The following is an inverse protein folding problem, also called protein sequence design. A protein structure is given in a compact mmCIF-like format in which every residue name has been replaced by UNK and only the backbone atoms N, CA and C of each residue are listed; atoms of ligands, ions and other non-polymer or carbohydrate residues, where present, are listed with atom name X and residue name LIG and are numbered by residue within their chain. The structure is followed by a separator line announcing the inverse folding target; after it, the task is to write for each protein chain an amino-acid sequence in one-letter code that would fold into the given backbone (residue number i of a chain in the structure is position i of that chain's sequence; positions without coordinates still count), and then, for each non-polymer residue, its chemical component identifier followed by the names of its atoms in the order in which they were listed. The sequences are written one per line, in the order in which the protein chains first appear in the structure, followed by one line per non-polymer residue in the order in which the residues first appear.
data_IF_326774106232
#
_entry.id   IF_326774106232
#
_cell.length_a   1.000
_cell.length_b   1.000
_cell.length_c   1.000
_cell.angle_alpha   90.00
_cell.angle_beta   90.00
_cell.angle_gamma   90.00
#
_symmetry.space_group_name_H-M   'P 1'
#
loop_
_entity.id
_entity.type
_entity.pdbx_description
1 polymer ?
#
# COMPACT_ATOMS: atom_id res chain seq x y z
N UNK A 1 -63.49 -28.97 8.04
CA UNK A 1 -62.65 -27.65 8.75
C UNK A 1 -61.13 -27.97 8.40
N UNK A 2 -60.79 -29.53 8.39
CA UNK A 2 -59.56 -29.83 8.67
C UNK A 2 -59.08 -29.78 6.86
N UNK A 3 -59.14 -30.31 6.10
CA UNK A 3 -59.32 -30.20 4.85
C UNK A 3 -58.85 -29.15 3.87
N UNK A 4 -59.73 -27.83 4.71
CA UNK A 4 -59.28 -26.17 3.97
C UNK A 4 -58.34 -25.78 3.95
N UNK A 5 -57.23 -25.96 5.80
CA UNK A 5 -56.80 -25.80 6.45
C UNK A 5 -55.42 -26.72 5.97
N UNK A 6 -55.26 -27.67 5.27
CA UNK A 6 -54.15 -28.32 4.58
C UNK A 6 -53.95 -27.70 3.71
N UNK A 7 -55.09 -27.16 2.47
CA UNK A 7 -55.14 -26.63 0.88
C UNK A 7 -54.09 -25.00 1.83
N UNK A 8 -54.53 -24.49 2.46
CA UNK A 8 -54.51 -22.83 2.79
C UNK A 8 -52.92 -23.58 2.77
N UNK A 9 -52.21 -24.88 3.59
CA UNK A 9 -51.29 -24.63 4.41
C UNK A 9 -50.01 -25.02 2.81
N UNK A 10 -50.64 -26.00 2.16
CA UNK A 10 -49.57 -26.05 0.67
C UNK A 10 -49.95 -25.03 0.05
N UNK A 11 -50.72 -24.51 0.02
CA UNK A 11 -50.43 -23.00 -0.94
C UNK A 11 -49.45 -21.88 -0.18
N UNK A 12 -49.28 -21.60 1.03
CA UNK A 12 -48.16 -21.08 1.87
C UNK A 12 -46.65 -21.66 1.30
N UNK A 13 -46.91 -22.97 1.81
CA UNK A 13 -45.23 -23.51 1.24
C UNK A 13 -45.35 -23.61 -0.14
N UNK A 14 -45.90 -23.32 -0.85
CA UNK A 14 -45.29 -23.18 -2.70
C UNK A 14 -45.17 -21.87 -2.44
N UNK A 15 -45.61 -20.92 -1.76
CA UNK A 15 -45.21 -19.55 -1.96
C UNK A 15 -44.22 -19.31 -1.54
N UNK A 16 -43.58 -20.07 -0.16
CA UNK A 16 -42.51 -19.53 0.25
C UNK A 16 -41.35 -20.12 -0.50
N UNK A 17 -41.29 -21.28 -1.02
CA UNK A 17 -40.08 -21.55 -2.39
C UNK A 17 -40.12 -20.90 -3.35
N UNK A 18 -41.61 -20.36 -3.77
CA UNK A 18 -40.97 -19.51 -5.14
C UNK A 18 -40.38 -18.16 -4.64
N UNK A 19 -40.34 -17.75 -3.24
CA UNK A 19 -39.78 -16.91 -2.40
C UNK A 19 -37.97 -16.85 -2.24
N UNK A 20 -38.17 -17.87 -1.81
CA UNK A 20 -36.42 -18.81 -1.71
C UNK A 20 -36.12 -18.96 -2.88
N UNK A 21 -36.65 -19.50 -4.41
CA UNK A 21 -36.03 -19.65 -5.07
C UNK A 21 -35.78 -17.75 -5.83
N UNK A 22 -36.68 -17.06 -5.75
CA UNK A 22 -36.18 -16.21 -6.01
C UNK A 22 -34.99 -14.74 -5.35
N UNK A 23 -34.88 -15.26 -3.66
CA UNK A 23 -34.12 -14.90 -3.32
C UNK A 23 -32.59 -15.32 -3.43
N UNK A 24 -32.44 -16.43 -3.70
CA UNK A 24 -31.28 -17.25 -4.27
C UNK A 24 -30.53 -16.77 -5.58
N UNK A 25 -31.60 -16.53 -6.18
CA UNK A 25 -31.22 -15.90 -7.70
C UNK A 25 -30.55 -14.66 -7.38
N UNK A 26 -31.35 -13.79 -6.84
CA UNK A 26 -30.83 -12.23 -6.74
C UNK A 26 -29.19 -12.62 -5.78
N UNK A 27 -29.22 -13.47 -4.51
CA UNK A 27 -27.96 -13.53 -4.29
C UNK A 27 -27.21 -13.88 -4.90
N UNK A 28 -27.19 -15.24 -5.78
CA UNK A 28 -26.30 -15.53 -7.31
C UNK A 28 -25.69 -13.95 -7.97
N UNK A 29 -27.32 -13.34 -8.32
CA UNK A 29 -26.90 -11.86 -9.24
C UNK A 29 -26.38 -10.88 -8.64
N UNK A 30 -26.28 -10.56 -7.31
CA UNK A 30 -25.22 -9.35 -6.48
C UNK A 30 -23.75 -10.24 -6.46
N UNK A 31 -23.84 -11.26 -6.27
CA UNK A 31 -22.60 -12.18 -6.43
C UNK A 31 -21.59 -11.74 -7.45
N UNK A 32 -21.89 -12.56 -8.98
CA UNK A 32 -21.84 -12.24 -10.03
C UNK A 32 -21.17 -10.80 -10.23
N UNK A 33 -22.50 -9.49 -9.74
CA UNK A 33 -22.04 -8.28 -10.02
C UNK A 33 -21.18 -7.66 -8.96
N UNK A 34 -20.92 -8.47 -8.00
CA UNK A 34 -19.36 -7.71 -6.84
C UNK A 34 -18.39 -8.49 -7.46
N UNK A 35 -18.69 -9.78 -8.22
CA UNK A 35 -17.14 -10.39 -8.97
C UNK A 35 -16.77 -9.27 -10.09
N UNK A 36 -17.62 -9.48 -10.51
CA UNK A 36 -17.39 -8.49 -12.14
C UNK A 36 -16.55 -6.52 -11.68
N UNK A 37 -17.41 -6.54 -10.49
CA UNK A 37 -16.89 -4.87 -10.11
C UNK A 37 -15.75 -4.79 -9.75
N UNK A 38 -15.37 -6.18 -8.77
CA UNK A 38 -13.87 -6.60 -8.15
C UNK A 38 -13.00 -6.71 -8.83
N UNK A 39 -13.05 -7.12 -10.60
CA UNK A 39 -12.10 -7.74 -11.20
C UNK A 39 -12.03 -6.24 -12.47
N UNK A 40 -13.28 -4.89 -12.81
CA UNK A 40 -12.96 -4.22 -12.82
C UNK A 40 -12.18 -3.09 -12.58
N UNK A 41 -12.15 -2.91 -10.84
CA UNK A 41 -11.31 -2.56 -10.17
C UNK A 41 -9.76 -3.19 -9.83
N UNK A 42 -9.92 -4.41 -9.94
CA UNK A 42 -8.10 -4.73 -10.17
C UNK A 42 -7.94 -4.28 -11.44
N UNK A 43 -8.42 -4.29 -12.57
CA UNK A 43 -7.45 -4.17 -13.86
C UNK A 43 -7.61 -2.36 -13.69
N UNK A 44 -8.27 -1.76 -13.03
CA UNK A 44 -7.91 -0.31 -12.79
C UNK A 44 -6.84 0.05 -12.11
N UNK A 45 -6.96 -0.99 -10.82
CA UNK A 45 -5.75 -0.74 -9.92
C UNK A 45 -4.10 -0.79 -10.69
N UNK A 46 -4.25 -2.35 -11.12
CA UNK A 46 -2.76 -2.75 -11.86
C UNK A 46 -2.81 -1.48 -12.76
N UNK A 47 -3.40 -1.53 -13.98
CA UNK A 47 -3.48 -0.02 -14.71
C UNK A 47 -2.92 1.19 -14.01
N UNK A 48 -3.04 1.73 -13.03
CA UNK A 48 -2.82 2.94 -12.43
C UNK A 48 -1.12 2.32 -11.97
N UNK A 49 -1.21 1.42 -11.64
CA UNK A 49 0.15 0.74 -10.79
C UNK A 49 1.57 0.68 -12.36
N UNK A 50 0.63 0.64 -13.14
CA UNK A 50 1.81 0.46 -14.43
C UNK A 50 2.15 2.06 -14.92
N UNK A 51 1.17 2.61 -14.91
CA UNK A 51 1.15 4.46 -15.29
C UNK A 51 1.96 4.96 -14.21
N UNK A 52 2.05 4.67 -12.82
CA UNK A 52 2.63 5.26 -11.93
C UNK A 52 4.18 4.96 -11.91
N UNK A 53 4.59 3.76 -12.29
CA UNK A 53 5.85 3.18 -12.64
C UNK A 53 6.38 4.01 -14.35
N UNK A 54 5.82 4.02 -15.09
CA UNK A 54 5.86 5.30 -16.11
C UNK A 54 6.66 6.63 -15.72
N UNK A 55 5.68 7.13 -14.80
CA UNK A 55 5.81 8.48 -13.98
C UNK A 55 7.26 8.17 -13.03
N UNK A 56 7.15 7.63 -12.52
CA UNK A 56 8.54 7.49 -11.22
C UNK A 56 9.83 7.04 -12.15
N UNK A 57 9.98 6.05 -13.32
CA UNK A 57 10.79 6.12 -14.20
C UNK A 57 11.57 7.50 -14.66
N UNK A 58 10.35 8.55 -15.08
CA UNK A 58 10.88 9.72 -15.29
C UNK A 58 11.38 10.91 -14.14
N UNK A 59 11.10 10.24 -13.13
CA UNK A 59 10.80 11.13 -11.88
C UNK A 59 12.15 10.70 -11.57
N UNK A 60 12.80 9.72 -11.17
CA UNK A 60 13.78 9.06 -10.24
C UNK A 60 14.85 8.32 -10.70
N UNK A 61 14.71 7.81 -12.48
CA UNK A 61 15.33 7.44 -13.49
C UNK A 61 14.89 6.03 -12.94
N UNK A 62 15.72 5.10 -14.09
CA UNK A 62 14.93 3.56 -14.60
C UNK A 62 15.79 2.78 -13.13
N UNK A 63 16.90 3.11 -12.83
CA UNK A 63 17.48 1.74 -11.42
C UNK A 63 16.57 2.09 -10.48
N UNK A 64 16.37 3.41 -10.11
CA UNK A 64 15.24 3.39 -8.56
C UNK A 64 14.05 2.58 -9.36
N UNK A 65 13.44 3.04 -10.22
CA UNK A 65 12.10 2.86 -10.45
C UNK A 65 12.12 0.89 -10.61
N UNK A 66 13.11 0.63 -11.48
CA UNK A 66 13.49 -1.27 -11.44
C UNK A 66 13.09 -1.74 -10.22
N UNK A 67 14.05 -1.38 -9.31
CA UNK A 67 14.40 -1.96 -8.39
C UNK A 67 12.97 -1.31 -7.03
N UNK A 68 12.08 -0.87 -6.80
CA UNK A 68 10.61 -0.32 -6.68
C UNK A 68 9.70 -1.39 -7.00
N UNK A 69 10.08 -1.40 -8.61
CA UNK A 69 9.21 -2.66 -9.08
C UNK A 69 9.52 -4.06 -9.06
N UNK A 70 10.60 -4.18 -9.01
CA UNK A 70 11.09 -5.71 -8.40
C UNK A 70 10.84 -5.89 -6.71
N UNK A 71 10.88 -5.13 -5.85
CA UNK A 71 10.41 -4.79 -4.69
C UNK A 71 8.87 -5.37 -4.58
N UNK A 72 8.12 -4.67 -5.43
CA UNK A 72 6.86 -4.90 -5.71
C UNK A 72 6.24 -6.23 -6.35
N UNK A 73 7.05 -7.04 -7.13
CA UNK A 73 6.80 -8.08 -7.53
C UNK A 73 6.81 -9.21 -6.07
N UNK A 74 7.63 -9.27 -5.18
CA UNK A 74 7.87 -9.81 -3.95
C UNK A 74 7.26 -9.59 -2.94
N UNK A 75 6.21 -8.46 -3.11
CA UNK A 75 5.75 -8.49 -1.57
C UNK A 75 4.30 -9.36 -1.20
N UNK A 76 3.97 -9.98 -2.67
CA UNK A 76 2.30 -11.11 -2.49
C UNK A 76 2.85 -11.75 -1.77
N UNK A 77 1.73 -12.20 -0.68
CA UNK A 77 1.95 -13.29 0.42
C UNK A 77 3.03 -13.06 1.85
N UNK A 78 3.97 -12.11 1.48
CA UNK A 78 4.72 -11.40 2.60
C UNK A 78 4.13 -10.98 3.75
N UNK A 79 4.73 -11.37 4.79
CA UNK A 79 3.81 -10.39 6.06
C UNK A 79 5.71 -9.18 6.11
N UNK A 80 5.34 -8.06 7.07
CA UNK A 80 6.05 -7.32 7.40
C UNK A 80 7.13 -7.76 8.36
N UNK A 81 8.77 -7.97 8.31
CA UNK A 81 9.34 -7.85 9.24
C UNK A 81 9.39 -7.55 10.83
N UNK A 82 10.01 -7.50 11.60
CA UNK A 82 9.96 -6.68 12.90
C UNK A 82 11.44 -5.31 12.74
N UNK A 83 10.94 -4.40 13.56
CA UNK A 83 11.43 -3.14 13.65
C UNK A 83 12.98 -3.45 14.10
N UNK A 84 13.18 -4.22 14.71
CA UNK A 84 15.25 -4.82 14.71
C UNK A 84 15.77 -4.83 14.03
N UNK A 85 15.32 -5.60 12.95
CA UNK A 85 16.18 -6.36 11.94
C UNK A 85 15.67 -5.21 10.78
N UNK A 86 14.89 -4.29 10.60
CA UNK A 86 14.72 -3.47 9.66
C UNK A 86 15.41 -2.36 10.35
N UNK A 87 15.90 -1.61 11.21
CA UNK A 87 16.89 -0.72 11.92
C UNK A 87 17.52 -1.46 11.10
N UNK A 88 18.67 -2.40 12.01
CA UNK A 88 19.69 -3.01 11.22
C UNK A 88 20.01 -2.93 10.35
N UNK A 89 18.78 -3.43 9.03
CA UNK A 89 19.40 -3.56 7.53
C UNK A 89 19.88 -1.99 7.05
N UNK A 90 18.65 -1.36 7.80
CA UNK A 90 18.75 0.26 6.92
C UNK A 90 20.14 0.98 7.94
N UNK A 91 20.78 0.92 9.14
CA UNK A 91 21.63 1.75 9.73
C UNK A 91 23.34 1.41 8.97
N UNK A 92 22.98 0.01 8.36
CA UNK A 92 24.52 -0.18 7.32
C UNK A 92 24.30 0.88 6.23
N UNK A 93 23.31 1.49 5.86
CA UNK A 93 23.55 2.32 4.71
C UNK A 93 23.11 3.86 5.07
N UNK A 94 23.07 4.10 5.94
CA UNK A 94 21.71 5.76 6.55
C UNK A 94 22.96 6.60 6.55
N UNK A 95 24.38 6.51 7.04
CA UNK A 95 25.44 7.27 6.57
C UNK A 95 26.05 7.86 5.09
N UNK A 96 25.46 7.07 4.63
CA UNK A 96 25.74 7.25 3.54
C UNK A 96 24.08 7.67 2.37
N UNK A 97 23.06 7.25 2.79
CA UNK A 97 22.15 7.83 2.49
C UNK A 97 21.88 9.66 3.32
N UNK A 98 22.18 9.53 4.85
CA UNK A 98 22.07 11.32 5.14
C UNK A 98 22.68 12.06 4.24
N UNK A 99 24.21 11.81 4.21
CA UNK A 99 25.19 12.37 3.57
C UNK A 99 24.74 12.78 1.93
N UNK A 100 23.56 11.92 1.56
CA UNK A 100 22.89 12.99 0.06
C UNK A 100 22.54 13.94 -0.11
N UNK A 101 21.76 14.24 1.42
CA UNK A 101 20.73 15.01 2.06
C UNK A 101 21.18 16.65 2.15
N UNK A 102 21.13 17.79 1.82
CA UNK A 102 21.46 19.17 2.20
C UNK A 102 20.51 19.34 3.31
N UNK A 103 20.76 20.33 3.89
CA UNK A 103 19.33 20.94 5.18
C UNK A 103 18.36 21.79 4.13
N UNK A 104 18.52 22.62 3.10
CA UNK A 104 17.63 22.67 1.94
C UNK A 104 17.16 21.45 1.36
N UNK A 105 17.66 20.40 1.10
CA UNK A 105 16.67 18.84 0.72
C UNK A 105 15.55 18.73 1.32
N UNK A 106 16.47 18.65 2.91
CA UNK A 106 15.84 17.93 4.17
C UNK A 106 14.26 18.54 4.25
N UNK A 107 14.12 20.55 3.76
CA UNK A 107 13.13 21.23 4.27
C UNK A 107 12.36 21.21 3.37
N UNK A 108 12.94 21.56 1.96
CA UNK A 108 12.08 20.79 0.71
C UNK A 108 11.47 19.56 0.89
N UNK A 109 11.57 18.93 1.18
CA UNK A 109 10.89 17.02 1.29
C UNK A 109 10.18 17.70 2.67
N UNK A 110 10.01 18.21 3.69
CA UNK A 110 9.23 18.10 4.85
C UNK A 110 7.74 19.03 4.60
N UNK A 111 8.52 20.07 3.61
CA UNK A 111 6.95 21.14 3.25
C UNK A 111 6.34 20.08 2.01
N UNK A 112 6.90 19.36 1.50
CA UNK A 112 6.27 18.81 0.30
C UNK A 112 5.24 17.54 0.91
N UNK A 113 5.94 17.37 2.25
CA UNK A 113 5.07 16.34 3.21
C UNK A 113 3.84 17.13 3.74
N UNK A 114 4.00 18.22 3.86
CA UNK A 114 3.35 18.94 4.65
C UNK A 114 1.88 19.09 4.09
N UNK A 115 2.13 19.61 2.79
CA UNK A 115 1.34 20.18 1.67
C UNK A 115 0.80 18.80 1.06
N UNK A 116 0.85 17.67 1.54
CA UNK A 116 0.27 15.83 1.10
C UNK A 116 -1.03 16.36 1.44
N UNK A 117 -1.98 15.92 0.04
CA UNK A 117 -3.50 16.07 -0.35
C UNK A 117 -3.47 14.44 0.52
N UNK A 118 -4.31 14.59 1.95
CA UNK A 118 -4.61 13.45 2.81
C UNK A 118 -5.91 12.25 1.52
N UNK A 119 -7.19 13.21 1.10
CA UNK A 119 -7.85 12.38 0.16
C UNK A 119 -7.52 12.08 -1.35
N UNK A 120 -6.02 12.54 -1.42
CA UNK A 120 -5.24 12.46 -2.88
C UNK A 120 -4.51 10.96 -2.47
N UNK A 121 -3.90 11.08 -1.24
CA UNK A 121 -3.08 9.59 -1.10
C UNK A 121 -4.18 8.50 -0.25
N UNK A 122 -5.17 8.93 0.21
CA UNK A 122 -6.29 8.00 0.54
C UNK A 122 -6.91 6.75 -0.48
N UNK A 123 -7.24 7.90 -1.82
CA UNK A 123 -7.43 6.94 -3.32
C UNK A 123 -6.33 6.81 -3.77
N UNK A 124 -4.81 6.87 -3.40
CA UNK A 124 -3.80 6.04 -4.02
C UNK A 124 -3.22 4.85 -3.45
N UNK A 125 -3.81 5.35 -2.04
CA UNK A 125 -3.74 4.32 -0.87
C UNK A 125 -4.73 2.22 -1.49
N UNK A 126 -5.87 3.30 -1.84
CA UNK A 126 -6.42 2.08 -2.27
C UNK A 126 -6.06 1.44 -3.63
N UNK A 127 -5.79 2.16 -4.38
CA UNK A 127 -5.66 1.95 -5.70
C UNK A 127 -4.05 0.69 -5.50
N UNK A 128 -3.20 1.07 -4.51
CA UNK A 128 -2.17 0.39 -4.82
C UNK A 128 -2.34 -1.09 -4.07
N UNK A 129 -3.22 -0.79 -2.50
CA UNK A 129 -3.63 -1.82 -1.86
C UNK A 129 -4.26 -2.91 -2.66
N UNK A 130 -5.30 -2.78 -3.46
CA UNK A 130 -5.74 -3.73 -4.43
C UNK A 130 -5.27 -4.24 -5.54
N UNK A 131 -3.94 -3.57 -5.98
CA UNK A 131 -2.82 -4.29 -6.73
C UNK A 131 -1.96 -4.77 -6.30
N UNK A 132 -1.74 -4.35 -5.08
CA UNK A 132 -0.52 -5.79 -4.32
C UNK A 132 -1.56 -6.82 -3.57
N UNK A 133 -2.94 -6.62 -4.05
CA UNK A 133 -3.72 -8.20 -3.21
C UNK A 133 -3.93 -7.62 -1.81
N UNK A 134 -3.78 -6.42 -0.73
CA UNK A 134 -3.84 -6.14 0.45
C UNK A 134 -5.75 -5.88 0.35
N UNK A 135 -6.49 -6.23 1.20
CA UNK A 135 -7.54 -6.41 1.89
C UNK A 135 -7.69 -6.30 3.11
N UNK A 136 -6.88 -5.43 3.75
CA UNK A 136 -7.06 -5.78 5.33
C UNK A 136 -7.48 -4.26 5.56
N UNK A 137 -6.93 -3.82 6.99
CA UNK A 137 -8.34 -2.51 7.58
C UNK A 137 -7.31 -1.12 6.83
N UNK A 138 -8.13 -0.20 6.80
CA UNK A 138 -7.39 1.64 6.37
C UNK A 138 -6.14 1.59 7.90
N UNK A 139 -5.43 2.22 7.56
CA UNK A 139 -4.24 2.88 8.34
C UNK A 139 -4.54 3.86 8.77
N UNK A 140 -4.25 4.30 9.99
CA UNK A 140 -4.16 5.35 10.52
C UNK A 140 -2.08 6.23 9.47
N UNK A 141 -2.71 6.56 8.65
CA UNK A 141 -1.51 6.80 8.22
C UNK A 141 -0.80 8.74 8.37
N UNK A 142 -1.58 9.59 8.76
CA UNK A 142 -1.37 10.70 9.27
C UNK A 142 -0.40 10.83 10.14
N UNK A 143 -0.28 9.74 11.71
CA UNK A 143 0.91 9.48 12.71
C UNK A 143 2.15 9.11 12.24
N UNK A 144 2.30 8.28 11.23
CA UNK A 144 3.12 7.59 10.12
C UNK A 144 4.07 8.74 9.47
N UNK A 145 2.96 9.75 8.39
CA UNK A 145 3.62 10.65 7.93
C UNK A 145 4.45 11.58 8.85
N UNK A 146 4.24 12.12 9.88
CA UNK A 146 4.49 12.92 10.85
C UNK A 146 5.97 12.29 11.43
N UNK A 147 6.36 10.53 11.39
CA UNK A 147 7.40 10.27 12.33
C UNK A 147 8.36 10.32 10.98
N UNK A 148 7.45 10.21 9.57
CA UNK A 148 8.88 10.24 8.22
C UNK A 148 9.41 11.20 7.71
N UNK A 149 8.57 12.58 8.53
CA UNK A 149 8.90 13.55 7.98
C UNK A 149 9.77 14.28 8.61
N UNK A 150 9.87 13.78 10.02
CA UNK A 150 10.91 13.61 11.23
C UNK A 150 12.43 13.38 10.69
N UNK A 151 12.10 11.77 10.66
CA UNK A 151 13.30 11.40 9.57
C UNK A 151 13.77 11.61 8.42
N UNK A 152 13.04 12.60 7.72
CA UNK A 152 13.63 13.65 6.81
C UNK A 152 14.42 14.66 7.43
N UNK A 153 13.85 15.39 8.17
CA UNK A 153 14.38 16.71 8.86
C UNK A 153 15.49 16.14 9.74
N UNK A 154 15.50 14.95 10.38
CA UNK A 154 16.97 15.16 11.34
C UNK A 154 17.54 13.76 10.71
N UNK A 155 17.09 13.18 9.79
CA UNK A 155 18.34 11.82 9.31
C UNK A 155 17.97 10.88 10.16
N UNK A 156 17.14 10.98 11.14
CA UNK A 156 16.92 9.80 12.32
C UNK A 156 15.34 8.96 12.01
N UNK A 157 15.71 7.64 11.90
CA UNK A 157 14.79 6.93 11.30
C UNK A 157 14.16 6.00 12.56
N UNK A 158 14.56 6.07 13.55
CA UNK A 158 14.63 4.94 14.55
C UNK A 158 13.05 5.13 14.91
N UNK A 159 12.24 6.19 14.99
CA UNK A 159 10.81 6.28 15.43
C UNK A 159 9.98 5.97 14.49
N UNK A 160 10.30 6.41 12.98
CA UNK A 160 9.42 5.65 11.89
C UNK A 160 9.48 4.41 11.93
N UNK A 161 10.86 3.32 12.33
CA UNK A 161 10.91 2.75 12.05
C UNK A 161 9.56 1.80 13.13
N UNK A 162 9.68 2.10 14.16
CA UNK A 162 8.46 1.89 15.92
C UNK A 162 7.73 1.92 15.12
N UNK A 163 7.53 3.11 15.04
CA UNK A 163 5.71 3.16 14.66
C UNK A 163 5.05 2.25 12.96
N UNK A 164 6.00 1.86 11.73
CA UNK A 164 5.39 1.47 11.11
C UNK A 164 5.54 -0.19 11.91
N UNK A 165 6.04 -0.68 12.88
CA UNK A 165 5.71 -2.22 13.55
C UNK A 165 4.49 -1.75 14.26
N UNK A 166 4.49 -0.62 14.97
CA UNK A 166 3.16 -0.45 16.14
C UNK A 166 1.74 -0.63 14.79
N UNK A 167 2.20 0.19 13.94
CA UNK A 167 0.63 0.04 12.85
C UNK A 167 0.48 -1.45 12.00
N UNK A 168 1.64 -1.93 12.01
CA UNK A 168 1.29 -3.12 10.73
C UNK A 168 2.17 -4.54 11.44
N UNK A 169 2.39 -4.20 11.95
CA UNK A 169 2.73 -5.88 13.12
C UNK A 169 2.02 -6.84 12.53
N UNK A 170 2.64 -7.46 11.49
CA UNK A 170 1.85 -9.25 11.16
C UNK A 170 0.94 -8.68 9.80
N UNK A 171 0.97 -7.95 9.37
CA UNK A 171 0.30 -7.52 8.48
C UNK A 171 0.80 -7.25 7.12
N UNK A 172 0.10 -7.93 6.31
CA UNK A 172 0.91 -8.25 4.61
C UNK A 172 2.02 -6.94 4.18
N UNK A 173 3.58 -7.41 3.63
CA UNK A 173 3.83 -6.27 3.21
C UNK A 173 3.35 -5.24 2.17
N UNK A 174 2.96 -5.78 1.24
CA UNK A 174 2.10 -5.03 -0.10
C UNK A 174 1.47 -4.00 0.99
N UNK A 175 1.18 -3.37 2.16
CA UNK A 175 -0.13 -2.81 3.08
C UNK A 175 1.12 -1.62 3.62
N UNK A 176 2.50 -1.97 3.76
CA UNK A 176 3.62 -1.00 3.65
C UNK A 176 4.35 -0.59 2.17
N UNK A 177 4.31 -1.29 1.51
CA UNK A 177 4.66 -0.77 0.39
C UNK A 177 3.54 -0.11 -0.53
N UNK A 178 1.73 -0.19 -0.67
CA UNK A 178 1.30 0.84 -0.73
C UNK A 178 1.50 1.94 -0.38
N UNK A 179 1.74 1.98 1.04
CA UNK A 179 1.42 3.68 1.58
C UNK A 179 2.79 3.81 1.18
N UNK A 180 4.00 3.67 1.17
CA UNK A 180 5.30 4.30 0.28
C UNK A 180 4.83 4.76 -1.29
N UNK A 181 4.45 4.23 -1.75
CA UNK A 181 3.84 4.49 -3.23
C UNK A 181 3.01 5.25 -3.11
N UNK A 182 2.13 5.03 -2.32
CA UNK A 182 0.58 6.09 -2.35
C UNK A 182 1.74 7.89 -1.53
N UNK A 183 2.35 7.86 -0.96
CA UNK A 183 3.33 9.26 -0.37
C UNK A 183 3.51 9.84 -2.15
N UNK A 184 4.77 8.90 -2.56
CA UNK A 184 5.06 8.72 -3.97
C UNK A 184 4.58 9.55 -5.02
N UNK A 185 3.20 9.20 -4.81
CA UNK A 185 2.38 9.25 -5.64
C UNK A 185 1.79 10.22 -5.78
N UNK A 186 1.48 10.94 -4.54
CA UNK A 186 0.77 12.40 -3.72
C UNK A 186 1.99 13.40 -3.35
N UNK A 187 3.00 13.06 -3.44
CA UNK A 187 3.67 14.61 -3.34
C UNK A 187 4.63 14.17 -4.37
N UNK A 188 5.50 15.94 -4.55
CA UNK A 188 6.69 15.74 -5.94
C UNK A 188 7.55 15.68 -5.04
N UNK A 189 8.11 14.69 -5.04
CA UNK A 189 9.28 13.90 -4.27
C UNK A 189 10.42 13.40 -5.39
N UNK A 190 11.90 14.06 -5.00
CA UNK A 190 13.17 14.24 -6.12
C UNK A 190 13.21 12.36 -5.55
N UNK A 191 14.15 11.54 -6.85
CA UNK A 191 15.09 10.98 -6.91
C UNK A 191 15.87 10.05 -5.52
N UNK A 192 16.62 11.36 -4.51
CA UNK A 192 16.97 10.79 -3.30
C UNK A 192 16.34 10.33 -1.98
N UNK A 193 14.96 11.44 -2.09
CA UNK A 193 14.27 10.66 -1.10
C UNK A 193 13.36 9.49 -1.26
N UNK A 194 13.10 9.56 -2.19
CA UNK A 194 12.14 8.38 -2.84
C UNK A 194 13.16 6.95 -2.73
N UNK A 195 14.37 7.04 -2.81
CA UNK A 195 15.25 5.80 -2.65
C UNK A 195 15.07 5.69 -1.15
N UNK A 196 14.85 7.12 -0.57
CA UNK A 196 15.26 6.87 1.27
C UNK A 196 13.67 5.92 2.15
N UNK A 197 12.73 6.81 1.58
CA UNK A 197 11.50 5.84 1.76
C UNK A 197 11.69 4.10 1.48
N UNK A 198 12.36 4.18 0.21
CA UNK A 198 12.26 2.44 -0.68
C UNK A 198 13.33 1.92 0.28
N UNK A 199 14.30 2.19 1.01
CA UNK A 199 15.14 1.57 1.87
C UNK A 199 14.57 1.28 3.21
N UNK A 200 13.76 2.40 3.90
CA UNK A 200 13.14 2.48 4.92
C UNK A 200 12.00 1.07 4.64
N UNK A 201 11.51 1.02 3.58
CA UNK A 201 10.13 -0.07 2.82
C UNK A 201 10.77 -1.40 2.96
N UNK A 202 12.10 -1.44 2.33
CA UNK A 202 12.76 -2.71 1.80
C UNK A 202 13.65 -3.52 2.88
N UNK A 203 13.50 -2.47 4.10
CA UNK A 203 14.20 -3.31 5.26
C UNK A 203 13.46 -4.08 6.02
N UNK A 204 11.89 -3.75 5.82
CA UNK A 204 10.97 -4.35 6.12
C UNK A 204 10.80 -5.71 5.00
N UNK A 205 11.13 -5.06 4.47
CA UNK A 205 10.82 -6.76 3.38
C UNK A 205 11.55 -7.63 2.51
N UNK A 206 12.73 -6.79 2.45
CA UNK A 206 14.00 -7.86 1.93
C UNK A 206 14.74 -6.99 2.11
N UNK A 207 16.04 -7.49 2.67
CA UNK A 207 17.28 -6.65 3.46
C UNK A 207 17.97 -6.60 2.02
N UNK A 208 18.15 -7.68 1.31
CA UNK A 208 19.35 -7.82 0.00
C UNK A 208 18.21 -6.38 -0.67
N UNK A 209 17.84 -6.00 -0.73
CA UNK A 209 17.30 -5.15 -1.61
C UNK A 209 17.49 -3.30 -0.75
N UNK A 210 17.63 -3.03 0.38
CA UNK A 210 18.27 -2.03 0.84
C UNK A 210 19.33 -1.69 0.57
N UNK A 211 20.36 -2.55 0.45
CA UNK A 211 21.68 -2.22 -0.26
C UNK A 211 21.16 -1.89 -2.23
N UNK A 212 20.35 -2.88 -2.67
CA UNK A 212 19.96 -2.11 -3.88
C UNK A 212 19.56 -0.63 -4.53
N UNK A 213 19.13 -0.02 -3.37
CA UNK A 213 18.27 0.81 -3.17
C UNK A 213 19.34 1.93 -2.93
N UNK A 214 20.09 1.69 -2.04
CA UNK A 214 21.58 2.47 -2.14
C UNK A 214 22.44 2.54 -2.73
N UNK A 215 22.40 1.68 -3.65
CA UNK A 215 23.43 1.51 -4.54
C UNK A 215 23.10 2.34 -6.33
N UNK A 216 21.76 2.23 -6.09
CA UNK A 216 21.27 3.20 -7.19
C UNK A 216 21.22 4.45 -6.86
N UNK A 217 21.39 5.03 -5.56
CA UNK A 217 21.07 5.88 -5.60
C UNK A 217 22.61 6.85 -5.33
N UNK A 218 24.07 5.98 -5.23
CA UNK A 218 24.85 6.30 -5.36
C UNK A 218 25.37 6.49 -6.93
N UNK A 219 24.68 5.78 -7.49
CA UNK A 219 24.70 6.14 -8.97
C UNK A 219 24.01 7.46 -9.93
N UNK A 220 23.66 7.75 -8.95
CA UNK A 220 23.09 9.08 -9.56
C UNK A 220 24.21 10.12 -9.40
#
# INVERSE_FOLDING_TARGET
MATYNAKLLNEQVASLLAQVGKLDAEITRQQQANDAKAEVDYKAAVKFTADFYKELTSKVGGQLAAEAQALAAGVQGKRIGNAKEAMAAYEKYKDALNKKFSAKDREAIAKALDSLNKEQLAKNLEQFSKAFGYVGKAMDYADLLVEIKKGYATGEWGSTFLKIETLLAGNAAGALLAFAFGVAASTVMGAIAFAMIMAVTSAYIDEARVKKFNDALLAL
#
